data_IF_286335485495
#
_entry.id   IF_286335485495
#
_cell.length_a   1.000
_cell.length_b   1.000
_cell.length_c   1.000
_cell.angle_alpha   90.00
_cell.angle_beta   90.00
_cell.angle_gamma   90.00
#
_symmetry.space_group_name_H-M   'P 1'
#
loop_
_entity.id
_entity.type
_entity.pdbx_description
1 polymer ?
#
# COMPACT_ATOMS: atom_id res chain seq x y z
N UNK A 1 61.86 9.07 9.14
CA UNK A 1 60.90 10.03 8.75
C UNK A 1 59.83 10.75 9.78
N UNK A 2 59.31 12.09 9.71
CA UNK A 2 58.56 12.81 10.67
C UNK A 2 57.38 12.15 10.58
N UNK A 3 56.57 11.66 11.57
CA UNK A 3 55.37 11.65 11.42
C UNK A 3 54.52 12.72 11.36
N UNK A 4 53.49 12.64 10.04
CA UNK A 4 53.27 13.65 9.33
C UNK A 4 51.66 13.47 10.15
N UNK A 5 51.25 14.75 11.17
CA UNK A 5 49.79 14.79 11.90
C UNK A 5 48.93 14.50 10.80
N UNK A 6 48.04 13.22 10.65
CA UNK A 6 46.75 13.59 9.70
C UNK A 6 45.75 14.33 10.47
N UNK A 7 45.57 15.37 10.02
CA UNK A 7 44.26 16.16 10.00
C UNK A 7 42.65 16.39 9.98
N UNK A 8 42.71 15.34 8.84
CA UNK A 8 41.36 14.89 8.29
C UNK A 8 41.35 13.26 7.96
N UNK A 9 40.69 12.84 9.39
CA UNK A 9 39.70 11.99 9.73
C UNK A 9 38.45 11.57 9.54
N UNK A 10 37.99 12.25 8.85
CA UNK A 10 36.44 12.07 8.65
C UNK A 10 36.46 11.48 7.42
N UNK A 11 37.51 12.19 6.24
CA UNK A 11 36.91 11.72 5.07
C UNK A 11 37.89 10.14 4.86
N UNK A 12 36.73 9.40 3.92
CA UNK A 12 37.43 7.60 3.66
C UNK A 12 38.41 8.06 3.03
N UNK A 13 39.75 7.04 3.05
CA UNK A 13 40.78 6.78 3.01
C UNK A 13 40.24 6.15 1.58
N UNK A 14 40.21 6.52 0.18
CA UNK A 14 40.06 5.80 -0.72
C UNK A 14 41.02 5.14 -1.38
N UNK A 15 41.41 3.95 -1.92
CA UNK A 15 42.34 2.92 -2.55
C UNK A 15 41.73 3.36 -4.11
N UNK A 16 42.27 3.61 -5.16
CA UNK A 16 42.27 3.59 -6.35
C UNK A 16 43.43 2.71 -6.77
N UNK A 17 43.03 1.81 -7.39
CA UNK A 17 43.71 1.04 -8.43
C UNK A 17 43.31 0.99 -9.68
N UNK A 18 44.44 1.83 -10.76
CA UNK A 18 43.96 1.49 -12.50
C UNK A 18 45.14 0.45 -12.64
N UNK A 19 44.52 -0.04 -13.93
CA UNK A 19 45.70 -0.70 -14.69
C UNK A 19 45.61 -0.23 -16.19
N UNK A 20 46.41 -0.44 -16.89
CA UNK A 20 47.13 -0.06 -18.41
C UNK A 20 47.26 -1.54 -18.82
N UNK A 21 47.49 -1.49 -20.13
CA UNK A 21 47.90 -2.82 -21.15
C UNK A 21 48.96 -2.08 -21.33
N UNK A 22 50.34 -2.93 -20.65
CA UNK A 22 51.90 -2.98 -21.06
C UNK A 22 52.15 -3.31 -22.53
N UNK A 23 53.65 -2.88 -23.33
CA UNK A 23 54.03 -3.21 -23.83
C UNK A 23 53.95 -5.23 -24.94
N UNK A 24 53.07 -5.09 -25.75
CA UNK A 24 53.53 -6.60 -25.88
C UNK A 24 54.64 -7.03 -26.51
N UNK A 25 55.29 -8.32 -25.65
CA UNK A 25 56.87 -8.27 -25.86
C UNK A 25 57.02 -10.11 -26.39
N UNK A 26 56.68 -10.05 -27.80
CA UNK A 26 56.86 -11.53 -28.32
C UNK A 26 58.32 -11.68 -28.82
N UNK A 27 58.77 -12.78 -27.39
CA UNK A 27 60.25 -12.98 -27.83
C UNK A 27 60.22 -14.38 -28.96
N UNK A 28 61.07 -14.13 -30.03
CA UNK A 28 61.27 -14.82 -30.86
C UNK A 28 61.43 -14.24 -32.91
N UNK A 29 62.34 -14.12 -33.17
CA UNK A 29 61.49 -13.91 -34.72
C UNK A 29 62.15 -15.38 -35.00
N UNK A 30 60.88 -15.60 -35.46
CA UNK A 30 60.73 -16.72 -36.90
C UNK A 30 60.61 -16.33 -37.86
N UNK A 31 60.98 -16.47 -39.60
CA UNK A 31 61.34 -15.67 -40.55
C UNK A 31 59.86 -15.64 -42.02
N UNK A 32 58.94 -16.30 -41.08
CA UNK A 32 57.56 -16.46 -41.69
C UNK A 32 56.46 -16.17 -40.46
N UNK A 33 56.53 -15.35 -39.80
CA UNK A 33 55.00 -15.56 -39.00
C UNK A 33 54.19 -13.87 -39.38
N UNK A 34 53.44 -13.80 -39.34
CA UNK A 34 52.06 -12.91 -39.27
C UNK A 34 52.56 -11.63 -37.97
N UNK A 35 52.63 -10.04 -38.52
CA UNK A 35 52.98 -9.34 -37.78
C UNK A 35 52.00 -9.62 -36.28
N UNK A 36 52.87 -9.56 -35.26
CA UNK A 36 52.04 -9.66 -33.90
C UNK A 36 50.77 -8.86 -33.76
N UNK A 37 49.94 -9.83 -33.52
CA UNK A 37 48.57 -8.70 -32.76
C UNK A 37 48.38 -8.28 -31.56
N UNK A 38 48.19 -7.16 -31.46
CA UNK A 38 48.13 -6.28 -30.06
C UNK A 38 46.68 -6.41 -29.18
N UNK A 39 47.01 -7.21 -27.98
CA UNK A 39 46.05 -7.39 -27.29
C UNK A 39 45.12 -5.99 -27.32
N UNK A 40 44.03 -6.12 -27.14
CA UNK A 40 43.12 -5.10 -26.59
C UNK A 40 41.77 -5.06 -25.14
N UNK A 41 42.36 -4.20 -24.52
CA UNK A 41 41.74 -4.24 -23.48
C UNK A 41 40.00 -4.08 -24.02
N UNK A 42 39.43 -4.79 -23.44
CA UNK A 42 38.05 -5.03 -23.28
C UNK A 42 37.46 -4.13 -22.23
N UNK A 43 36.86 -2.82 -22.77
CA UNK A 43 36.42 -2.13 -21.73
C UNK A 43 34.55 -2.09 -22.23
N UNK A 44 33.90 -2.50 -21.00
CA UNK A 44 32.33 -2.34 -20.88
C UNK A 44 32.01 -0.68 -21.14
N UNK A 45 31.20 -0.11 -22.03
CA UNK A 45 30.69 1.17 -21.94
C UNK A 45 30.38 1.59 -20.54
N UNK A 46 31.17 2.70 -19.98
CA UNK A 46 30.50 3.24 -18.41
C UNK A 46 31.58 3.19 -17.79
N UNK A 47 32.25 1.99 -17.62
CA UNK A 47 33.28 1.43 -16.48
C UNK A 47 34.36 2.19 -16.44
N UNK A 48 35.45 2.51 -15.51
CA UNK A 48 36.61 3.14 -15.60
C UNK A 48 37.21 1.93 -15.53
N UNK A 49 38.95 1.93 -15.96
CA UNK A 49 40.00 1.14 -16.00
C UNK A 49 40.38 1.10 -14.56
N UNK A 50 39.41 0.91 -13.36
CA UNK A 50 39.66 1.53 -12.03
C UNK A 50 39.08 0.69 -11.25
N UNK A 51 40.05 0.05 -10.19
CA UNK A 51 38.82 -1.01 -9.21
C UNK A 51 39.15 0.22 -7.90
N UNK A 52 37.99 1.14 -7.50
CA UNK A 52 38.16 1.86 -6.09
C UNK A 52 37.30 0.91 -4.86
N UNK A 53 38.04 1.25 -4.06
CA UNK A 53 37.74 0.88 -2.48
C UNK A 53 37.92 1.54 -1.61
N UNK A 54 37.46 2.03 -0.31
CA UNK A 54 37.60 2.89 1.01
C UNK A 54 37.84 2.22 1.65
N UNK A 55 38.22 2.84 3.02
CA UNK A 55 38.41 2.60 4.22
C UNK A 55 37.99 4.20 5.68
N UNK A 56 37.73 3.65 6.41
CA UNK A 56 37.28 5.02 7.53
C UNK A 56 38.17 4.92 8.64
N UNK A 57 38.61 6.11 9.47
CA UNK A 57 39.49 5.70 10.69
C UNK A 57 38.39 5.35 11.51
N UNK A 58 38.49 4.36 12.12
CA UNK A 58 38.06 4.22 14.41
C UNK A 58 38.24 5.17 14.55
N UNK A 59 37.31 6.14 15.65
CA UNK A 59 37.66 7.15 16.45
C UNK A 59 36.61 6.67 17.88
N UNK A 60 37.27 6.97 18.82
CA UNK A 60 36.37 6.97 20.33
C UNK A 60 35.62 5.58 20.51
N UNK A 61 36.27 4.76 20.28
CA UNK A 61 36.07 3.39 21.32
C UNK A 61 36.83 2.90 22.00
N UNK A 62 35.65 2.44 23.27
CA UNK A 62 35.64 1.97 24.27
C UNK A 62 36.26 0.42 24.31
N UNK A 63 35.88 -0.26 23.16
CA UNK A 63 36.00 -1.46 23.10
C UNK A 63 37.31 -1.61 21.83
N UNK A 64 37.90 -3.12 22.42
CA UNK A 64 39.58 -3.24 20.99
C UNK A 64 38.63 -3.60 19.56
N UNK A 65 37.20 -3.68 19.19
CA UNK A 65 36.98 -4.36 18.30
C UNK A 65 35.69 -2.81 17.35
N UNK A 66 35.82 -1.77 18.34
CA UNK A 66 34.78 -0.44 18.00
C UNK A 66 33.52 -1.01 17.54
N UNK A 67 33.13 -1.97 18.63
CA UNK A 67 31.85 -3.04 18.19
C UNK A 67 30.53 -1.68 18.62
N UNK A 68 29.69 -1.26 17.54
CA UNK A 68 28.69 -1.09 17.85
C UNK A 68 27.29 -1.82 18.21
N UNK A 69 26.37 -1.47 19.23
CA UNK A 69 25.15 -2.23 19.50
C UNK A 69 24.11 -1.36 18.67
N UNK A 70 23.33 -1.83 17.91
CA UNK A 70 21.86 -0.91 17.66
C UNK A 70 20.45 -1.69 17.90
N UNK A 71 19.74 -1.02 18.25
CA UNK A 71 18.63 -1.29 18.94
C UNK A 71 17.54 -1.00 18.25
N UNK A 72 16.41 -1.62 17.69
CA UNK A 72 15.38 -1.16 16.77
C UNK A 72 14.21 -1.37 17.61
N UNK A 73 13.54 -0.28 17.72
CA UNK A 73 11.92 -0.11 18.47
C UNK A 73 11.12 0.67 17.74
N UNK A 74 9.82 0.08 17.36
CA UNK A 74 8.80 0.79 17.01
C UNK A 74 7.39 0.47 17.04
N UNK A 75 6.40 1.28 16.23
CA UNK A 75 5.07 0.99 16.78
C UNK A 75 4.41 1.68 15.03
N UNK A 76 3.45 1.03 14.57
CA UNK A 76 2.44 1.62 13.53
C UNK A 76 1.31 2.21 13.82
N UNK A 77 1.19 3.46 13.90
CA UNK A 77 0.02 4.47 14.49
C UNK A 77 -0.57 5.10 12.98
N UNK A 78 -1.98 4.72 13.51
CA UNK A 78 -2.93 5.24 12.73
C UNK A 78 -3.37 6.77 12.75
N UNK A 79 -3.25 7.41 12.02
CA UNK A 79 -3.10 9.45 12.24
C UNK A 79 -4.80 9.50 12.53
N UNK A 80 -5.67 8.92 12.80
CA UNK A 80 -7.12 9.20 13.21
C UNK A 80 -7.79 8.22 13.76
N UNK A 81 -7.38 6.97 14.21
CA UNK A 81 -8.27 5.94 14.54
C UNK A 81 -8.07 5.65 16.14
N UNK A 82 -8.77 5.40 16.79
CA UNK A 82 -9.26 5.06 18.18
C UNK A 82 -8.02 3.85 18.52
N UNK A 83 -6.65 4.53 19.44
CA UNK A 83 -5.51 3.45 19.66
C UNK A 83 -6.04 2.43 19.97
N UNK A 84 -6.92 1.90 20.30
CA UNK A 84 -7.70 0.63 20.90
C UNK A 84 -8.01 -0.51 19.77
N UNK A 85 -8.20 0.45 18.23
CA UNK A 85 -8.51 -0.82 17.59
C UNK A 85 -7.60 -1.40 16.92
N UNK A 86 -7.80 -2.96 16.67
CA UNK A 86 -6.45 -3.89 16.34
C UNK A 86 -6.13 -4.10 15.23
N UNK A 87 -7.07 -3.26 14.14
CA UNK A 87 -6.83 -3.34 13.13
C UNK A 87 -7.23 -2.09 12.13
N UNK A 88 -6.83 -1.90 10.43
CA UNK A 88 -7.14 -1.24 9.57
C UNK A 88 -7.99 -1.20 8.51
N UNK A 89 -9.31 -0.76 8.84
CA UNK A 89 -10.16 -0.73 7.96
C UNK A 89 -9.42 -0.16 6.74
N UNK A 90 -10.05 -0.54 5.41
CA UNK A 90 -9.44 -0.38 4.62
C UNK A 90 -10.28 0.79 3.99
N UNK A 91 -9.16 2.03 3.23
CA UNK A 91 -10.12 3.70 3.05
C UNK A 91 -10.51 4.28 4.06
N UNK A 92 -10.21 3.67 5.59
CA UNK A 92 -10.62 4.44 6.56
C UNK A 92 -9.58 5.66 7.11
N UNK A 93 -8.29 5.20 6.72
CA UNK A 93 -7.64 6.69 6.89
C UNK A 93 -6.54 6.63 5.30
N UNK A 94 -6.20 7.60 5.20
CA UNK A 94 -5.58 7.93 4.03
C UNK A 94 -3.95 7.72 3.99
N UNK A 95 -3.75 8.18 5.19
CA UNK A 95 -2.55 8.14 5.91
C UNK A 95 -2.11 7.35 7.14
N UNK A 96 -1.20 6.46 6.85
CA UNK A 96 -0.39 5.79 8.14
C UNK A 96 1.07 5.95 8.64
N UNK A 97 1.43 5.72 10.10
CA UNK A 97 3.05 6.12 10.27
C UNK A 97 3.23 5.31 11.17
N UNK A 98 4.83 4.94 10.43
CA UNK A 98 5.61 4.53 11.20
C UNK A 98 6.67 4.68 12.18
N UNK A 99 6.19 4.94 13.62
CA UNK A 99 7.22 5.32 14.42
C UNK A 99 8.35 4.06 14.83
N UNK A 100 9.49 4.78 14.49
CA UNK A 100 10.79 3.89 15.08
C UNK A 100 11.61 4.88 15.90
N UNK A 101 12.51 3.84 16.61
CA UNK A 101 13.27 4.54 17.73
C UNK A 101 14.30 3.52 17.40
N UNK A 102 15.48 4.41 17.05
CA UNK A 102 17.24 3.42 16.89
C UNK A 102 18.12 4.07 18.23
N UNK A 103 18.21 3.32 19.00
CA UNK A 103 19.24 3.58 19.65
C UNK A 103 21.46 2.66 20.07
N UNK A 104 21.86 2.99 20.16
CA UNK A 104 23.35 3.20 19.71
C UNK A 104 23.97 2.70 21.28
N UNK A 105 23.68 1.19 21.81
CA UNK A 105 24.54 0.99 23.42
C UNK A 105 25.45 0.57 23.29
N UNK A 106 26.10 0.65 21.73
CA UNK A 106 27.71 0.16 21.87
C UNK A 106 28.54 1.22 21.47
N UNK A 107 29.79 1.06 20.75
CA UNK A 107 30.74 2.54 20.32
C UNK A 107 30.04 3.29 19.61
N UNK A 108 30.68 4.47 18.82
CA UNK A 108 30.00 5.10 18.10
C UNK A 108 30.02 4.45 16.57
N UNK A 109 28.60 4.66 16.16
CA UNK A 109 28.49 3.77 15.04
C UNK A 109 28.30 4.49 13.37
N UNK A 110 29.29 4.20 12.59
CA UNK A 110 29.11 4.84 10.96
C UNK A 110 28.73 4.44 10.22
N UNK A 111 27.67 5.38 9.17
CA UNK A 111 27.18 5.07 8.18
C UNK A 111 25.20 4.29 8.85
N UNK A 112 25.39 4.33 9.80
CA UNK A 112 23.96 3.55 10.50
C UNK A 112 22.71 4.50 9.49
N UNK A 113 22.59 3.10 9.04
CA UNK A 113 20.63 3.24 8.45
C UNK A 113 19.40 2.31 8.66
N UNK A 114 18.69 2.67 8.27
CA UNK A 114 17.32 1.87 8.50
C UNK A 114 16.82 1.61 7.64
N UNK A 115 16.54 0.08 7.49
CA UNK A 115 15.90 0.15 6.17
C UNK A 115 14.22 -0.34 6.23
N UNK A 116 13.58 0.27 5.37
CA UNK A 116 11.76 -0.55 5.60
C UNK A 116 11.52 -0.92 4.34
N UNK A 117 11.16 -2.31 4.46
CA UNK A 117 10.00 -3.16 3.36
C UNK A 117 8.88 -3.13 3.62
N UNK A 118 8.05 -3.04 3.15
CA UNK A 118 6.51 -2.79 3.02
C UNK A 118 5.92 -3.05 1.59
N UNK A 119 4.83 -3.06 1.12
CA UNK A 119 4.17 -3.38 0.70
C UNK A 119 4.05 -2.27 -0.84
N UNK A 120 3.95 -2.82 -1.94
CA UNK A 120 3.94 -1.91 -3.05
C UNK A 120 2.52 -1.15 -3.44
N UNK A 121 1.69 -1.66 -2.41
CA UNK A 121 0.28 -0.97 -2.45
C UNK A 121 0.11 0.43 -1.46
N UNK A 122 1.57 0.44 -0.71
CA UNK A 122 1.65 1.59 0.55
C UNK A 122 2.60 2.70 -0.35
N UNK A 123 2.33 3.95 -0.13
CA UNK A 123 3.14 5.29 -1.35
C UNK A 123 3.89 5.96 0.32
N UNK A 124 5.51 5.65 -0.03
CA UNK A 124 5.97 6.65 0.83
C UNK A 124 5.66 8.08 0.78
N UNK A 125 5.13 9.07 1.87
CA UNK A 125 5.14 10.24 1.30
C UNK A 125 6.21 10.89 2.22
N UNK A 126 6.26 10.68 3.59
CA UNK A 126 7.91 11.81 4.01
C UNK A 126 8.02 11.49 5.13
N UNK A 127 9.29 11.56 5.20
CA UNK A 127 9.75 11.51 6.81
C UNK A 127 9.84 12.81 7.17
N UNK A 128 9.43 12.67 9.31
CA UNK A 128 9.05 13.59 10.41
C UNK A 128 9.74 12.86 11.23
N UNK A 129 10.51 14.09 12.11
CA UNK A 129 10.99 13.80 13.05
C UNK A 129 10.61 15.35 13.78
N UNK A 130 10.79 15.19 15.53
CA UNK A 130 10.17 16.10 16.50
C UNK A 130 11.71 16.99 16.47
N UNK A 131 12.96 16.74 16.95
CA UNK A 131 14.22 17.56 16.59
C UNK A 131 14.97 16.80 15.45
N UNK A 132 15.26 18.02 15.01
CA UNK A 132 15.99 17.64 13.56
C UNK A 132 17.81 17.07 13.95
N UNK A 133 17.89 15.63 14.27
CA UNK A 133 18.77 15.13 14.47
C UNK A 133 19.85 14.60 13.38
N UNK A 134 19.37 15.20 12.13
CA UNK A 134 20.37 14.63 10.62
C UNK A 134 19.71 12.69 10.66
N UNK A 135 18.62 13.06 10.67
CA UNK A 135 18.11 11.53 9.51
C UNK A 135 17.71 11.89 8.29
N UNK A 136 17.68 11.57 7.31
CA UNK A 136 17.39 11.70 5.78
C UNK A 136 17.03 10.61 5.33
N UNK A 137 16.11 10.42 4.38
CA UNK A 137 15.35 9.06 3.79
C UNK A 137 15.06 9.52 2.72
N UNK A 138 15.80 8.38 1.55
CA UNK A 138 15.41 7.88 0.23
C UNK A 138 14.43 6.58 -0.21
N UNK A 139 14.25 6.71 -1.43
CA UNK A 139 13.53 5.47 -2.06
C UNK A 139 14.18 4.87 -2.77
N UNK A 140 14.45 3.85 -2.55
CA UNK A 140 15.69 3.17 -3.64
C UNK A 140 14.74 2.41 -4.48
N UNK A 141 13.85 1.82 -4.11
CA UNK A 141 12.83 1.11 -4.84
C UNK A 141 11.43 0.52 -4.60
N UNK A 142 9.75 0.86 -5.02
CA UNK A 142 8.78 1.01 -4.77
C UNK A 142 8.35 0.55 -3.77
N UNK A 143 8.67 -0.38 -2.66
CA UNK A 143 8.69 -1.09 -1.36
C UNK A 143 9.83 -1.28 -0.41
N UNK A 144 10.81 -0.28 -0.98
CA UNK A 144 12.48 -0.61 -0.20
C UNK A 144 12.82 1.17 0.19
N UNK A 145 12.89 1.65 1.61
CA UNK A 145 13.33 2.77 2.25
C UNK A 145 14.27 2.69 2.90
N UNK A 146 15.05 3.67 2.26
CA UNK A 146 16.77 3.42 3.47
C UNK A 146 17.21 4.92 4.17
N UNK A 147 16.84 4.84 5.27
CA UNK A 147 17.11 6.26 6.37
C UNK A 147 18.32 6.15 6.60
N UNK A 148 19.13 7.22 6.46
CA UNK A 148 20.53 7.53 6.94
C UNK A 148 20.51 8.31 8.07
N UNK A 149 20.90 7.54 9.77
CA UNK A 149 20.71 8.37 11.16
C UNK A 149 22.32 8.54 11.31
N UNK A 150 21.94 10.17 11.84
CA UNK A 150 22.84 11.03 12.83
C UNK A 150 24.22 10.90 11.71
N UNK A 151 24.13 10.68 10.42
CA UNK A 151 25.52 11.33 8.95
C UNK A 151 26.13 12.35 9.56
N UNK A 152 27.58 11.99 9.74
CA UNK A 152 28.59 10.93 9.55
C UNK A 152 28.55 10.02 10.60
N UNK A 153 28.39 9.87 11.66
CA UNK A 153 28.19 8.64 12.64
C UNK A 153 27.11 9.01 13.71
N UNK A 154 26.31 7.84 14.68
CA UNK A 154 25.48 7.81 15.60
C UNK A 154 26.67 7.74 16.67
N UNK A 155 26.20 8.47 17.84
CA UNK A 155 26.60 8.63 18.99
C UNK A 155 26.60 7.25 19.79
N UNK A 156 27.76 6.82 20.74
CA UNK A 156 27.45 5.78 21.65
C UNK A 156 26.44 6.21 22.73
N UNK A 157 25.50 5.59 23.31
CA UNK A 157 24.39 6.14 24.31
C UNK A 157 23.44 7.28 23.38
N UNK A 158 23.51 7.44 22.33
CA UNK A 158 22.12 8.02 21.83
C UNK A 158 21.30 7.21 21.26
N UNK A 159 20.10 8.22 20.92
CA UNK A 159 18.70 7.88 20.17
C UNK A 159 18.41 9.05 19.68
N UNK A 160 17.69 8.00 18.57
CA UNK A 160 16.85 8.69 17.42
C UNK A 160 15.74 8.46 17.14
N UNK A 161 14.87 9.46 17.04
CA UNK A 161 13.23 8.92 16.88
C UNK A 161 12.61 9.92 15.98
N UNK A 162 11.86 8.98 15.14
CA UNK A 162 11.35 9.52 13.64
C UNK A 162 10.52 8.69 13.11
N UNK A 163 9.81 9.22 12.30
CA UNK A 163 8.14 8.57 11.97
C UNK A 163 8.05 8.97 10.35
N UNK A 164 7.85 7.73 9.92
CA UNK A 164 7.68 7.95 8.31
C UNK A 164 5.96 7.50 8.21
N UNK A 165 5.97 8.31 7.07
CA UNK A 165 4.60 8.22 6.73
C UNK A 165 4.04 7.96 5.32
N UNK A 166 3.07 6.98 4.95
CA UNK A 166 2.54 6.49 4.05
C UNK A 166 1.22 6.85 3.48
N UNK A 167 0.73 6.66 1.87
CA UNK A 167 -0.37 6.40 1.87
C UNK A 167 -1.10 5.25 1.86
N UNK A 168 -2.22 4.99 2.24
CA UNK A 168 -2.66 4.17 1.97
C UNK A 168 -4.30 3.55 1.39
N UNK A 169 -4.09 4.97 0.86
CA UNK A 169 -5.54 5.14 -0.26
C UNK A 169 -5.29 3.91 -1.16
N UNK A 170 -4.57 3.57 -1.34
CA UNK A 170 -4.43 2.49 -3.09
C UNK A 170 -4.51 0.90 -2.37
N UNK A 171 -4.45 0.37 -0.67
CA UNK A 171 -4.87 -1.05 -0.37
C UNK A 171 -5.63 -1.46 -0.48
N UNK A 172 -6.05 -2.37 -1.50
CA UNK A 172 -6.85 -3.59 -1.81
C UNK A 172 -7.29 -4.32 -0.74
N UNK A 173 -6.59 -4.80 -0.20
CA UNK A 173 -6.87 -5.55 0.75
C UNK A 173 -7.30 -7.10 0.28
N UNK A 174 -5.83 -7.43 -0.29
CA UNK A 174 -5.77 -8.65 -1.30
C UNK A 174 -4.93 -9.57 -0.37
N UNK A 175 -4.22 -9.07 1.17
CA UNK A 175 -3.67 -9.19 1.82
C UNK A 175 -4.32 -8.88 3.09
N UNK A 176 -4.15 -9.85 4.05
CA UNK A 176 -4.95 -10.28 5.55
C UNK A 176 -4.14 -9.10 6.42
N UNK A 177 -2.88 -8.96 6.24
CA UNK A 177 -2.23 -8.29 7.05
C UNK A 177 -1.07 -7.29 6.22
N UNK A 178 -1.45 -6.18 6.46
CA UNK A 178 -0.25 -5.22 6.49
C UNK A 178 1.34 -5.15 7.23
N UNK A 179 1.82 -5.31 6.65
CA UNK A 179 3.49 -5.85 7.21
C UNK A 179 4.62 -4.71 6.89
N UNK A 180 5.14 -4.60 8.22
CA UNK A 180 6.36 -3.40 7.86
C UNK A 180 7.92 -4.45 8.05
N UNK A 181 8.77 -4.58 7.16
CA UNK A 181 9.78 -5.37 7.93
C UNK A 181 10.67 -3.94 8.17
N UNK A 182 11.10 -3.60 9.21
CA UNK A 182 12.57 -2.74 9.47
C UNK A 182 13.46 -3.44 9.89
N UNK A 183 15.30 -2.72 9.67
CA UNK A 183 15.78 -3.49 9.96
C UNK A 183 17.54 -2.25 10.00
N UNK A 184 18.10 -2.50 11.15
CA UNK A 184 18.94 -1.35 11.08
C UNK A 184 20.47 -2.13 10.86
N UNK A 185 21.58 -1.02 10.77
CA UNK A 185 22.76 -1.83 9.90
C UNK A 185 24.09 -0.22 10.32
N UNK A 186 24.99 -1.21 10.97
CA UNK A 186 26.04 0.13 10.49
C UNK A 186 27.21 -0.38 9.73
N UNK A 187 28.15 0.50 9.63
CA UNK A 187 29.61 0.37 8.52
C UNK A 187 30.37 -0.64 9.84
N UNK A 188 30.34 -0.42 11.27
CA UNK A 188 30.86 -1.09 12.26
C UNK A 188 30.46 -2.50 12.34
N UNK A 189 31.35 -3.36 12.65
CA UNK A 189 31.19 -4.74 13.48
C UNK A 189 30.14 -4.98 14.89
N UNK A 190 29.70 -6.07 14.87
CA UNK A 190 28.73 -5.84 15.88
C UNK A 190 28.35 -7.48 16.42
N UNK A 191 28.00 -7.79 17.39
CA UNK A 191 28.91 -9.03 18.05
C UNK A 191 27.36 -9.75 18.07
N UNK A 192 27.65 -10.82 17.51
CA UNK A 192 26.33 -11.95 17.62
C UNK A 192 25.35 -12.13 18.50
N UNK A 193 25.78 -11.47 19.51
CA UNK A 193 24.75 -11.71 20.91
C UNK A 193 23.70 -10.46 20.61
N UNK A 194 24.55 -9.31 19.90
CA UNK A 194 23.25 -8.41 19.99
C UNK A 194 22.69 -8.28 18.37
N UNK A 195 22.34 -8.50 17.61
CA UNK A 195 22.32 -9.08 16.31
C UNK A 195 20.56 -9.43 15.92
N UNK A 196 19.82 -9.39 17.49
CA UNK A 196 18.78 -10.15 17.44
C UNK A 196 17.73 -8.61 17.92
N UNK A 197 18.17 -7.58 17.76
CA UNK A 197 17.64 -6.79 18.18
C UNK A 197 17.40 -5.24 16.88
N UNK A 198 18.46 -6.12 16.00
CA UNK A 198 18.32 -5.24 14.56
C UNK A 198 17.14 -5.07 14.14
N UNK A 199 16.20 -6.44 14.11
CA UNK A 199 15.35 -6.33 13.37
C UNK A 199 13.41 -6.53 13.63
N UNK A 200 12.92 -5.55 13.28
CA UNK A 200 11.45 -5.47 13.88
C UNK A 200 10.49 -5.47 13.04
N UNK A 201 9.12 -6.57 13.03
CA UNK A 201 8.35 -6.57 12.29
C UNK A 201 7.33 -6.30 12.64
N UNK A 202 6.85 -5.41 12.32
CA UNK A 202 5.42 -4.76 12.23
C UNK A 202 4.38 -5.32 11.45
N UNK A 203 3.21 -5.29 12.46
CA UNK A 203 1.86 -6.12 11.28
C UNK A 203 0.28 -5.70 11.64
N UNK A 204 -0.01 -5.04 10.66
CA UNK A 204 -1.82 -4.45 10.96
C UNK A 204 -2.46 -5.32 10.35
N UNK A 205 -3.60 -6.48 11.20
CA UNK A 205 -4.63 -7.16 10.30
C UNK A 205 -5.41 -5.78 9.33
N UNK A 206 -5.88 -6.38 8.07
CA UNK A 206 -6.62 -5.67 7.09
C UNK A 206 -8.32 -5.91 7.29
N UNK A 207 -9.24 -4.95 7.47
CA UNK A 207 -10.02 -5.48 7.34
C UNK A 207 -11.24 -4.32 6.51
N UNK A 208 -12.23 -5.28 5.57
CA UNK A 208 -13.57 -4.81 4.96
C UNK A 208 -14.69 -4.16 5.95
N UNK A 209 -14.62 -2.72 6.42
CA UNK A 209 -15.62 -2.31 7.47
C UNK A 209 -16.71 -1.26 6.47
N UNK A 210 -17.73 -2.07 6.54
CA UNK A 210 -18.83 -1.58 5.41
C UNK A 210 -20.05 -1.65 6.08
N UNK A 211 -20.70 -0.73 5.53
CA UNK A 211 -22.44 0.32 6.34
C UNK A 211 -23.06 0.47 5.04
N UNK A 212 -23.56 -0.67 4.86
CA UNK A 212 -24.50 -0.79 3.58
C UNK A 212 -25.92 -0.46 4.38
N UNK A 213 -26.96 -0.07 3.71
CA UNK A 213 -28.39 0.60 4.30
C UNK A 213 -29.44 0.32 2.87
N UNK A 214 -30.25 0.22 2.98
CA UNK A 214 -31.23 -0.74 1.72
C UNK A 214 -32.45 0.62 2.22
N UNK A 215 -32.69 1.55 0.86
CA UNK A 215 -34.04 1.90 1.12
C UNK A 215 -34.85 1.90 -0.25
N UNK A 216 -36.06 1.69 -0.01
CA UNK A 216 -37.20 1.68 -1.03
C UNK A 216 -38.11 2.86 -1.09
N UNK A 217 -38.89 2.93 -2.34
CA UNK A 217 -40.14 4.18 -2.64
C UNK A 217 -40.86 2.99 -3.18
N UNK A 218 -41.91 3.45 -3.19
CA UNK A 218 -43.11 2.80 -4.15
C UNK A 218 -43.62 4.27 -4.85
N UNK A 219 -44.11 4.46 -5.78
CA UNK A 219 -44.69 5.45 -7.24
C UNK A 219 -45.72 4.68 -8.34
N UNK A 220 -47.53 5.19 -7.70
CA UNK A 220 -47.73 6.09 -6.77
C UNK A 220 -47.88 5.11 -5.64
N UNK A 221 -48.31 5.44 -4.29
CA UNK A 221 -48.09 5.01 -2.89
C UNK A 221 -49.36 4.41 -2.32
N UNK A 222 -50.29 4.84 -3.29
CA UNK A 222 -51.69 4.18 -3.15
C UNK A 222 -52.60 4.08 -4.40
N UNK A 223 -53.42 3.19 -4.51
CA UNK A 223 -54.30 2.91 -5.79
C UNK A 223 -55.68 2.72 -5.53
N UNK A 224 -56.59 3.49 -5.96
CA UNK A 224 -58.01 3.29 -6.04
C UNK A 224 -58.83 2.06 -7.19
N UNK A 225 -59.27 0.94 -6.38
CA UNK A 225 -59.86 -0.21 -7.26
C UNK A 225 -61.30 0.34 -7.26
N UNK A 226 -61.92 -0.07 -8.74
CA UNK A 226 -63.41 0.06 -8.58
C UNK A 226 -64.21 -1.01 -8.58
N UNK A 227 -65.01 -1.43 -9.78
CA UNK A 227 -66.19 -2.48 -9.96
C UNK A 227 -65.19 -3.72 -10.62
N UNK A 228 -65.99 -5.21 -10.23
CA UNK A 228 -65.12 -6.57 -10.69
C UNK A 228 -65.17 -6.20 -12.24
N UNK A 229 -64.42 -5.76 -12.63
CA UNK A 229 -64.30 -6.75 -14.65
C UNK A 229 -64.25 -8.15 -14.72
N UNK A 230 -64.49 -8.40 -15.99
CA UNK A 230 -65.17 -9.99 -16.77
C UNK A 230 -63.55 -10.39 -16.98
N UNK A 231 -63.65 -11.84 -16.23
CA UNK A 231 -62.17 -12.49 -16.44
C UNK A 231 -61.69 -12.71 -17.67
N UNK A 232 -62.50 -12.67 -18.85
CA UNK A 232 -62.14 -12.84 -20.34
C UNK A 232 -61.20 -11.54 -20.91
N UNK A 233 -61.03 -10.51 -20.15
CA UNK A 233 -60.55 -9.21 -20.46
C UNK A 233 -59.53 -9.06 -19.74
N UNK A 234 -58.86 -9.52 -19.07
CA UNK A 234 -57.94 -9.79 -18.32
C UNK A 234 -56.79 -10.69 -19.01
N UNK A 235 -57.18 -12.05 -19.94
CA UNK A 235 -56.42 -12.45 -20.64
C UNK A 235 -56.17 -12.18 -22.38
N UNK A 236 -56.66 -11.05 -22.67
CA UNK A 236 -56.62 -10.32 -24.19
C UNK A 236 -55.63 -9.25 -23.87
N UNK A 237 -55.45 -8.91 -22.52
CA UNK A 237 -54.28 -7.70 -22.17
C UNK A 237 -55.00 -6.17 -23.22
N UNK A 238 -56.52 -6.21 -23.48
CA UNK A 238 -57.12 -5.09 -24.11
C UNK A 238 -57.34 -4.38 -23.30
N UNK A 239 -57.17 -2.85 -23.36
CA UNK A 239 -57.43 -1.39 -22.86
C UNK A 239 -56.56 -1.37 -21.45
N UNK A 240 -55.22 -1.65 -21.74
CA UNK A 240 -54.11 -1.73 -20.28
C UNK A 240 -54.28 -0.15 -19.70
N UNK A 241 -54.52 0.16 -19.82
CA UNK A 241 -54.62 2.09 -19.49
C UNK A 241 -55.91 1.94 -18.46
N UNK A 242 -56.91 0.50 -18.47
CA UNK A 242 -58.30 1.03 -17.83
C UNK A 242 -58.22 -0.39 -16.98
N UNK A 243 -57.57 -1.33 -16.87
CA UNK A 243 -57.17 -2.32 -16.20
C UNK A 243 -56.19 -2.77 -15.54
N UNK A 244 -54.89 -2.09 -15.42
CA UNK A 244 -53.95 -1.71 -14.82
C UNK A 244 -53.52 -0.50 -14.70
N UNK A 245 -52.86 -0.37 -13.17
CA UNK A 245 -52.48 0.73 -12.64
C UNK A 245 -50.66 0.55 -12.31
N UNK A 246 -49.84 1.36 -13.63
CA UNK A 246 -48.49 1.18 -13.43
C UNK A 246 -47.90 1.58 -12.19
N UNK A 247 -47.21 1.37 -11.43
CA UNK A 247 -46.22 1.74 -10.36
C UNK A 247 -44.80 1.49 -10.66
N UNK A 248 -43.81 2.07 -9.67
CA UNK A 248 -42.66 1.94 -10.21
C UNK A 248 -41.80 1.52 -8.54
N UNK A 249 -41.49 0.51 -7.81
CA UNK A 249 -40.76 0.22 -7.20
C UNK A 249 -39.18 0.66 -7.45
N UNK A 250 -38.62 1.74 -6.52
CA UNK A 250 -37.64 2.10 -6.36
C UNK A 250 -36.33 1.78 -5.22
N UNK A 251 -35.44 0.23 -5.50
CA UNK A 251 -34.32 0.56 -4.26
C UNK A 251 -33.35 0.81 -4.34
N UNK A 252 -32.81 1.42 -3.31
CA UNK A 252 -31.34 1.95 -3.37
C UNK A 252 -30.61 1.70 -2.09
N UNK A 253 -29.33 0.88 -2.54
CA UNK A 253 -28.98 0.29 -1.90
C UNK A 253 -27.43 1.24 -1.78
N UNK A 254 -26.74 1.26 -0.97
CA UNK A 254 -25.80 2.56 -0.21
C UNK A 254 -25.08 1.93 0.85
N UNK A 255 -23.81 2.00 0.39
CA UNK A 255 -22.45 1.77 1.45
C UNK A 255 -22.31 3.24 2.42
N UNK A 256 -22.09 3.61 3.07
CA UNK A 256 -21.81 4.77 4.19
C UNK A 256 -20.36 4.21 4.25
N UNK A 257 -19.93 3.18 4.76
CA UNK A 257 -19.03 2.67 5.34
C UNK A 257 -17.72 3.28 4.78
N UNK A 258 -16.39 2.98 4.77
CA UNK A 258 -15.31 3.35 4.76
C UNK A 258 -14.53 2.36 3.62
N UNK A 259 -14.85 1.29 3.65
CA UNK A 259 -14.13 -0.15 2.94
C UNK A 259 -15.21 -0.15 1.32
N UNK A 260 -14.86 -0.53 0.43
CA UNK A 260 -15.57 -0.65 -0.41
C UNK A 260 -15.84 -2.06 -0.66
N UNK A 261 -17.02 -2.34 -1.08
CA UNK A 261 -17.69 -4.00 -0.70
C UNK A 261 -17.09 -4.48 -1.73
N UNK A 262 -16.47 -5.97 -2.29
CA UNK A 262 -16.18 -6.65 -2.69
C UNK A 262 -17.25 -7.69 -3.30
N UNK A 263 -17.70 -7.89 -2.74
CA UNK A 263 -19.47 -8.67 -2.95
C UNK A 263 -20.40 -8.46 -2.71
N UNK A 264 -21.75 -7.98 -2.75
CA UNK A 264 -23.05 -7.48 -2.52
C UNK A 264 -23.80 -8.05 -3.35
N UNK A 265 -24.82 -9.15 -2.46
CA UNK A 265 -26.11 -9.72 -3.19
C UNK A 265 -27.32 -8.97 -2.12
N UNK A 266 -28.06 -8.75 -3.41
CA UNK A 266 -29.48 -8.27 -2.86
C UNK A 266 -30.56 -8.66 -3.55
N UNK A 267 -31.18 -9.53 -2.26
CA UNK A 267 -32.34 -10.79 -2.58
C UNK A 267 -33.53 -9.33 -2.41
N UNK A 268 -34.66 -9.12 -3.62
CA UNK A 268 -35.91 -8.81 -3.43
C UNK A 268 -36.82 -9.39 -3.75
N UNK A 269 -37.64 -9.84 -2.35
CA UNK A 269 -39.04 -10.67 -2.84
C UNK A 269 -40.41 -9.94 -2.92
N UNK A 270 -40.76 -10.32 -4.32
CA UNK A 270 -41.99 -9.01 -4.59
C UNK A 270 -43.03 -10.62 -4.81
N UNK A 271 -44.61 -10.17 -3.81
CA UNK A 271 -45.24 -11.34 -3.67
C UNK A 271 -46.12 -11.26 -5.56
N UNK A 272 -46.32 -12.42 -5.33
CA UNK A 272 -46.80 -12.95 -6.98
C UNK A 272 -48.64 -13.19 -7.32
N UNK A 273 -48.74 -13.82 -5.76
CA UNK A 273 -50.09 -14.20 -5.90
C UNK A 273 -50.70 -13.67 -4.42
N UNK A 274 -52.05 -13.65 -4.22
CA UNK A 274 -52.77 -13.26 -3.15
C UNK A 274 -53.25 -15.01 -2.30
N UNK A 275 -53.53 -15.68 -3.51
CA UNK A 275 -54.12 -17.26 -3.08
C UNK A 275 -53.18 -18.44 -3.54
N UNK A 276 -53.09 -19.27 -3.30
CA UNK A 276 -52.77 -20.45 -3.89
C UNK A 276 -52.91 -20.70 -5.65
N UNK A 277 -54.10 -20.69 -5.44
CA UNK A 277 -54.64 -21.23 -7.09
C UNK A 277 -55.15 -19.53 -7.56
N UNK A 278 -54.88 -18.45 -6.91
CA UNK A 278 -55.25 -17.23 -8.01
C UNK A 278 -54.75 -16.80 -9.04
N UNK A 279 -54.83 -15.53 -9.30
CA UNK A 279 -54.19 -14.74 -10.64
C UNK A 279 -53.00 -14.47 -10.02
N UNK A 280 -51.88 -14.11 -11.53
CA UNK A 280 -50.94 -13.18 -10.85
C UNK A 280 -51.51 -11.78 -10.34
N UNK A 281 -50.77 -11.19 -9.62
CA UNK A 281 -51.36 -9.95 -9.15
C UNK A 281 -50.51 -8.72 -9.38
N UNK A 282 -49.41 -9.08 -9.89
CA UNK A 282 -48.17 -8.32 -10.39
C UNK A 282 -47.65 -8.52 -11.81
N UNK A 283 -47.63 -8.04 -13.21
CA UNK A 283 -46.38 -7.97 -14.26
C UNK A 283 -45.92 -6.98 -14.25
N UNK A 284 -44.35 -7.63 -14.41
CA UNK A 284 -43.03 -6.66 -14.30
C UNK A 284 -43.00 -6.32 -16.00
N UNK A 285 -43.33 -4.92 -16.45
CA UNK A 285 -42.86 -4.65 -17.23
C UNK A 285 -40.96 -4.48 -17.51
N UNK A 286 -40.47 -3.72 -16.48
CA UNK A 286 -39.34 -3.00 -17.21
C UNK A 286 -38.18 -3.38 -15.72
N UNK A 287 -37.19 -4.04 -15.71
CA UNK A 287 -36.15 -3.91 -14.43
C UNK A 287 -35.14 -2.58 -15.35
N UNK A 288 -34.66 -1.44 -14.47
CA UNK A 288 -33.73 -0.61 -14.76
C UNK A 288 -32.77 -0.86 -13.69
N UNK A 289 -31.53 -1.11 -13.77
CA UNK A 289 -30.43 -1.04 -13.16
C UNK A 289 -29.86 0.24 -13.16
N UNK A 290 -29.44 1.05 -12.52
CA UNK A 290 -28.55 1.94 -12.16
C UNK A 290 -27.34 1.97 -11.42
N UNK A 291 -25.97 2.10 -11.57
CA UNK A 291 -25.65 2.08 -10.49
C UNK A 291 -24.40 3.48 -10.87
N UNK A 292 -24.49 4.27 -9.72
CA UNK A 292 -23.59 5.63 -9.52
C UNK A 292 -22.75 5.42 -8.18
N UNK A 293 -21.52 5.51 -8.54
CA UNK A 293 -19.99 5.29 -7.33
C UNK A 293 -19.53 6.25 -7.92
N UNK A 294 -19.48 7.02 -6.49
CA UNK A 294 -18.07 8.09 -6.17
C UNK A 294 -17.38 7.94 -5.11
N UNK A 295 -16.15 7.64 -5.25
CA UNK A 295 -14.60 7.15 -4.87
C UNK A 295 -15.45 6.06 -3.54
N UNK A 296 -16.04 5.96 -2.62
CA UNK A 296 -16.01 4.42 -2.25
C UNK A 296 -17.70 4.69 -2.04
N UNK A 297 -18.01 5.51 -1.97
CA UNK A 297 -20.15 5.16 -1.99
C UNK A 297 -20.49 4.88 -3.42
N UNK A 298 -20.93 3.67 -3.71
CA UNK A 298 -21.67 3.15 -4.50
C UNK A 298 -22.99 2.95 -4.27
N UNK A 299 -23.89 3.82 -5.00
CA UNK A 299 -25.84 3.83 -4.84
C UNK A 299 -25.80 2.66 -6.53
N UNK A 300 -26.62 1.24 -6.13
CA UNK A 300 -27.46 0.97 -6.72
C UNK A 300 -28.65 1.06 -6.68
N UNK A 301 -29.26 1.69 -7.84
CA UNK A 301 -30.63 1.83 -8.25
C UNK A 301 -31.68 0.71 -9.00
N UNK A 302 -32.75 0.47 -7.89
CA UNK A 302 -33.42 -0.93 -9.07
C UNK A 302 -34.45 -0.22 -9.36
N UNK A 303 -35.02 0.15 -10.16
CA UNK A 303 -36.35 0.52 -10.69
C UNK A 303 -36.92 -0.71 -11.18
N UNK A 304 -38.03 -1.50 -10.55
CA UNK A 304 -39.10 -2.05 -11.37
C UNK A 304 -40.70 -1.11 -11.75
N UNK A 305 -40.94 -1.07 -13.13
CA UNK A 305 -41.96 -1.21 -13.48
C UNK A 305 -43.10 -1.81 -13.83
N UNK A 306 -44.19 -2.05 -12.57
CA UNK A 306 -45.14 -2.96 -12.74
C UNK A 306 -46.22 -2.42 -12.99
N UNK A 307 -47.17 -3.50 -13.05
CA UNK A 307 -49.20 -3.04 -13.36
C UNK A 307 -49.31 -3.71 -12.02
N UNK A 308 -50.50 -3.18 -11.84
CA UNK A 308 -50.90 -3.61 -10.59
C UNK A 308 -52.38 -3.93 -11.34
N UNK A 309 -53.44 -5.13 -11.07
CA UNK A 309 -54.38 -5.36 -12.16
C UNK A 309 -55.43 -4.27 -11.22
N UNK A 310 -55.80 -3.07 -11.85
CA UNK A 310 -56.96 -1.86 -11.64
C UNK A 310 -58.48 -2.87 -11.75
N UNK A 311 -59.03 -3.13 -10.85
CA UNK A 311 -60.39 -3.43 -10.72
C UNK A 311 -61.26 -2.19 -11.45
N UNK A 312 -61.68 -2.02 -12.36
CA UNK A 312 -62.59 -1.31 -13.36
C UNK A 312 -62.27 0.58 -13.55
N UNK A 313 -62.43 0.92 -14.58
CA UNK A 313 -62.43 2.57 -15.09
C UNK A 313 -64.21 2.90 -13.86
N UNK A 314 -63.64 4.18 -13.29
CA UNK A 314 -65.01 4.83 -12.89
C UNK A 314 -65.03 5.56 -14.05
N UNK A 315 -66.62 5.31 -14.53
CA UNK A 315 -67.14 6.70 -15.78
C UNK A 315 -67.63 7.51 -15.41
#
# INVERSE_FOLDING_TARGET
MPKREVKDVITPIVFEVTYNLGKHKVSGKSVKELPALKPILRWRKGHKLAQQNQTVFERNCLSDDCAADLQLHGKLLLSSVDEHKPFLALGAVKNISVNVTVRNAGDDAYDTNVYFNFTQELFFIKMWQKEEKGTSCELMELDFLKCSVGFPFMRSQSKYEFSVIFDSSHLSGEQENLEFTVATQSGNVERNESLFDNTLILTMPLKHEVDTTITGSIVPASFIYGDSVDASKFIQLEDMSCLFQPFNLTFQVINMGPSSVPELAVQIMIPSRLYTNGADIFLIQEVVVSTQCYQYHCSVLLSLNKLFVSVGCQV
#
